data_IF_643401758252
#
_entry.id   IF_643401758252
#
_cell.length_a   1.000
_cell.length_b   1.000
_cell.length_c   1.000
_cell.angle_alpha   90.00
_cell.angle_beta   90.00
_cell.angle_gamma   90.00
#
_symmetry.space_group_name_H-M   'P 1'
#
loop_
_entity.id
_entity.type
_entity.pdbx_description
1 polymer ?
#
# COMPACT_ATOMS: atom_id res chain seq x y z
N UNK A 1 13.54 -13.62 38.16
CA UNK A 1 11.49 -13.51 38.30
C UNK A 1 11.15 -14.37 37.35
N UNK A 2 10.27 -14.97 37.83
CA UNK A 2 9.28 -16.28 37.67
C UNK A 2 8.12 -15.29 36.77
N UNK A 3 8.10 -15.68 35.41
CA UNK A 3 7.26 -14.65 34.93
C UNK A 3 5.99 -15.61 33.57
N UNK A 4 6.09 -16.76 34.29
CA UNK A 4 5.36 -18.22 34.13
C UNK A 4 4.12 -17.74 33.44
N UNK A 5 3.22 -16.82 34.09
CA UNK A 5 1.83 -16.21 33.59
C UNK A 5 1.58 -14.93 32.45
N UNK A 6 3.13 -14.68 32.55
CA UNK A 6 3.04 -13.96 31.15
C UNK A 6 2.53 -14.23 29.97
N UNK A 7 1.22 -14.09 29.61
CA UNK A 7 0.92 -13.96 28.47
C UNK A 7 1.39 -13.44 26.88
N UNK A 8 1.38 -11.68 27.50
CA UNK A 8 1.12 -10.75 26.47
C UNK A 8 2.44 -10.13 26.86
N UNK A 9 3.63 -9.58 26.26
CA UNK A 9 4.78 -8.80 26.01
C UNK A 9 4.56 -7.61 25.17
N UNK A 10 4.51 -6.38 25.49
CA UNK A 10 4.97 -5.14 24.46
C UNK A 10 5.99 -4.11 24.80
N UNK A 11 6.96 -4.82 24.20
CA UNK A 11 8.62 -3.73 24.45
C UNK A 11 8.62 -2.51 23.68
N UNK A 12 8.42 -1.41 24.13
CA UNK A 12 9.13 0.03 23.49
C UNK A 12 10.51 -0.02 24.00
N UNK A 13 11.83 0.39 23.44
CA UNK A 13 12.99 0.85 23.38
C UNK A 13 13.51 1.38 22.38
N UNK A 14 14.48 2.46 22.69
CA UNK A 14 15.28 3.35 22.19
C UNK A 14 16.62 2.94 22.28
N UNK A 15 16.93 2.54 23.38
CA UNK A 15 18.59 1.71 23.16
C UNK A 15 18.88 0.07 23.64
N UNK A 16 17.89 -0.99 23.31
CA UNK A 16 17.97 -2.01 22.99
C UNK A 16 18.78 -2.46 21.90
N UNK A 17 19.61 -3.45 21.95
CA UNK A 17 20.29 -3.82 20.72
C UNK A 17 19.44 -5.84 20.52
N UNK A 18 19.84 -6.21 19.41
CA UNK A 18 19.05 -7.42 19.16
C UNK A 18 19.68 -8.14 20.21
N UNK A 19 20.92 -8.58 20.35
CA UNK A 19 20.98 -9.42 21.26
C UNK A 19 21.01 -9.54 22.73
N UNK A 20 20.69 -8.31 23.13
CA UNK A 20 19.93 -8.04 24.48
C UNK A 20 18.73 -8.49 24.64
N UNK A 21 18.13 -7.85 23.53
CA UNK A 21 16.81 -7.85 23.34
C UNK A 21 16.59 -9.60 23.89
N UNK A 22 17.28 -10.84 23.08
CA UNK A 22 17.46 -11.69 22.33
C UNK A 22 17.62 -12.80 23.91
N UNK A 23 18.72 -12.32 24.45
CA UNK A 23 19.17 -12.44 25.71
C UNK A 23 18.04 -12.60 27.26
N UNK A 24 17.14 -11.11 27.04
CA UNK A 24 15.40 -10.90 27.81
C UNK A 24 14.74 -11.67 27.47
N UNK A 25 14.70 -12.33 26.36
CA UNK A 25 12.99 -12.91 25.35
C UNK A 25 13.60 -14.49 25.88
N UNK A 26 15.07 -14.83 25.76
CA UNK A 26 15.44 -16.39 26.11
C UNK A 26 15.12 -16.97 27.90
N UNK A 27 15.37 -16.10 28.57
CA UNK A 27 14.82 -15.75 30.41
C UNK A 27 13.59 -15.28 30.60
N UNK A 28 12.63 -15.10 29.67
CA UNK A 28 10.91 -15.29 29.90
C UNK A 28 10.69 -16.74 29.15
N UNK A 29 10.33 -16.98 30.22
CA UNK A 29 9.96 -18.74 29.63
C UNK A 29 8.03 -18.93 29.21
N UNK A 30 7.90 -18.83 27.44
CA UNK A 30 7.28 -19.26 26.63
C UNK A 30 6.14 -19.66 26.81
N UNK A 31 4.95 -19.09 28.08
CA UNK A 31 3.87 -19.08 27.68
C UNK A 31 3.10 -17.71 26.92
N UNK A 32 4.05 -17.12 26.23
CA UNK A 32 3.92 -15.74 25.49
C UNK A 32 2.99 -16.09 24.10
N UNK A 33 1.48 -15.34 24.37
CA UNK A 33 0.81 -15.90 22.92
C UNK A 33 1.22 -14.61 22.16
N UNK A 34 1.12 -13.00 22.98
CA UNK A 34 1.44 -11.73 22.03
C UNK A 34 3.06 -11.48 22.57
N UNK A 35 3.21 -10.85 21.32
CA UNK A 35 4.52 -10.35 21.27
C UNK A 35 4.47 -9.05 20.60
N UNK A 36 4.86 -8.17 21.05
CA UNK A 36 4.67 -6.46 20.25
C UNK A 36 5.50 -6.11 20.74
N UNK A 37 6.75 -5.66 19.68
CA UNK A 37 8.14 -5.04 20.00
C UNK A 37 8.13 -3.43 19.10
N UNK A 38 8.42 -2.45 19.61
CA UNK A 38 8.66 -1.14 18.48
C UNK A 38 10.09 -0.58 19.26
N UNK A 39 11.39 -0.77 17.93
CA UNK A 39 12.70 -0.03 18.06
C UNK A 39 12.92 1.01 18.40
N UNK A 40 13.41 2.38 17.94
CA UNK A 40 13.64 3.17 17.97
C UNK A 40 15.07 3.30 17.78
N UNK A 41 16.00 1.91 18.53
CA UNK A 41 17.43 1.88 18.60
C UNK A 41 17.84 1.52 16.88
N UNK A 42 19.03 2.31 16.72
CA UNK A 42 19.81 1.83 15.30
C UNK A 42 20.72 0.42 15.07
N UNK A 43 19.89 -0.47 15.85
CA UNK A 43 20.42 -1.93 15.25
C UNK A 43 19.86 -2.62 14.29
N UNK A 44 20.40 -2.86 13.11
CA UNK A 44 19.69 -3.67 12.05
C UNK A 44 19.61 -4.41 12.02
N UNK A 45 20.42 -5.60 12.92
CA UNK A 45 19.79 -6.56 13.17
C UNK A 45 18.37 -6.99 13.64
N UNK A 46 17.56 -6.07 13.73
CA UNK A 46 16.12 -6.54 14.01
C UNK A 46 15.54 -6.17 12.54
N UNK A 47 15.97 -5.83 11.66
CA UNK A 47 16.01 -6.08 10.20
C UNK A 47 15.75 -7.82 9.13
N UNK A 48 16.70 -8.54 10.28
CA UNK A 48 17.41 -9.80 9.95
C UNK A 48 15.98 -11.27 10.22
N UNK A 49 15.19 -11.08 9.07
CA UNK A 49 13.98 -12.32 9.15
C UNK A 49 14.59 -13.27 9.89
N UNK A 50 15.49 -14.02 9.39
CA UNK A 50 16.13 -15.73 10.37
C UNK A 50 16.30 -15.79 11.27
N UNK A 51 16.82 -14.03 11.96
CA UNK A 51 16.98 -14.39 13.51
C UNK A 51 15.61 -14.53 13.91
N UNK A 52 15.17 -13.17 13.53
CA UNK A 52 13.57 -13.05 14.64
C UNK A 52 12.98 -14.81 13.91
N UNK A 53 13.12 -15.47 12.96
CA UNK A 53 12.14 -16.97 12.67
C UNK A 53 12.84 -18.06 13.46
N UNK A 54 14.29 -17.53 14.08
CA UNK A 54 14.99 -19.04 14.53
C UNK A 54 14.48 -18.21 16.24
N UNK A 55 14.66 -17.41 16.65
CA UNK A 55 14.04 -16.94 18.05
C UNK A 55 12.63 -16.89 18.32
N UNK A 56 11.87 -17.05 17.15
CA UNK A 56 10.08 -17.03 17.47
C UNK A 56 9.93 -18.92 17.29
N UNK A 57 10.71 -19.36 16.84
CA UNK A 57 10.66 -21.04 16.86
C UNK A 57 11.40 -21.80 17.74
N UNK A 58 12.14 -21.58 18.25
CA UNK A 58 12.46 -21.45 19.98
C UNK A 58 12.03 -21.05 21.16
N UNK A 59 11.71 -19.89 21.28
CA UNK A 59 10.92 -19.83 22.72
C UNK A 59 9.80 -19.62 22.56
N UNK A 60 9.11 -19.22 21.86
CA UNK A 60 7.61 -18.83 21.33
C UNK A 60 6.61 -19.82 20.89
N UNK A 61 6.32 -21.28 21.37
CA UNK A 61 5.88 -21.71 20.70
C UNK A 61 4.09 -21.83 20.73
N UNK A 62 3.94 -21.21 22.17
CA UNK A 62 2.49 -20.41 21.86
C UNK A 62 2.02 -19.39 21.30
N UNK A 63 3.01 -18.76 20.92
CA UNK A 63 2.86 -17.25 19.96
C UNK A 63 1.27 -16.99 19.04
N UNK A 64 0.71 -17.11 19.37
CA UNK A 64 -0.82 -16.34 18.39
C UNK A 64 -0.36 -15.15 17.74
N UNK A 65 0.07 -14.07 18.25
CA UNK A 65 0.40 -12.55 17.55
C UNK A 65 1.60 -12.01 17.38
N UNK A 66 2.39 -11.92 16.26
CA UNK A 66 3.62 -10.95 16.41
C UNK A 66 3.45 -9.44 16.05
N UNK A 67 3.91 -8.68 16.45
CA UNK A 67 4.26 -7.35 15.42
C UNK A 67 5.62 -7.30 16.07
N UNK A 68 5.95 -6.32 15.26
CA UNK A 68 7.41 -5.89 14.78
C UNK A 68 7.54 -4.32 14.25
N UNK A 69 7.50 -3.24 14.86
CA UNK A 69 8.18 -2.28 14.37
C UNK A 69 9.36 -1.39 14.77
N UNK A 70 10.42 -1.37 13.25
CA UNK A 70 11.50 -0.46 13.48
C UNK A 70 11.92 0.86 13.14
N UNK A 71 12.56 1.35 13.37
CA UNK A 71 12.15 3.05 12.79
C UNK A 71 13.94 2.79 12.28
N UNK A 72 14.04 3.05 11.43
CA UNK A 72 15.47 3.68 10.42
C UNK A 72 16.04 5.24 10.86
N UNK A 73 17.07 5.40 11.21
CA UNK A 73 17.41 6.76 11.44
C UNK A 73 17.60 7.47 10.14
N UNK A 74 16.94 8.92 10.29
CA UNK A 74 16.85 9.59 9.38
C UNK A 74 17.84 10.09 8.26
N UNK A 75 17.78 10.94 7.30
CA UNK A 75 19.12 11.50 6.58
C UNK A 75 19.82 12.32 7.36
N UNK A 76 21.56 12.46 7.08
CA UNK A 76 22.08 13.23 7.62
C UNK A 76 22.81 12.20 9.47
N UNK A 77 21.86 11.23 9.38
CA UNK A 77 22.87 10.39 10.55
C UNK A 77 23.95 9.32 9.92
N UNK A 78 24.89 9.35 10.14
CA UNK A 78 26.28 8.34 9.38
C UNK A 78 25.90 7.54 10.23
N UNK A 79 25.02 6.60 9.18
CA UNK A 79 24.90 4.87 9.54
C UNK A 79 24.38 3.94 8.62
N UNK A 80 25.10 2.55 9.33
CA UNK A 80 24.79 2.03 7.69
C UNK A 80 23.53 1.55 7.83
N UNK A 81 23.46 1.53 6.18
CA UNK A 81 22.16 1.55 5.25
C UNK A 81 21.61 -0.12 5.61
N UNK A 82 20.40 -0.77 5.71
CA UNK A 82 20.57 -2.30 5.65
C UNK A 82 20.89 -2.87 3.67
N UNK A 83 22.28 -4.01 4.11
CA UNK A 83 22.95 -3.95 3.13
C UNK A 83 22.68 -6.21 3.14
N UNK A 84 21.23 -6.38 4.17
CA UNK A 84 21.43 -7.92 4.09
C UNK A 84 20.95 -7.99 2.79
N UNK A 85 20.37 -9.40 2.71
CA UNK A 85 19.75 -10.00 1.66
C UNK A 85 18.22 -9.46 1.40
N UNK A 86 17.96 -9.51 0.20
CA UNK A 86 16.43 -9.10 -0.58
C UNK A 86 15.79 -10.30 0.01
N UNK A 87 14.06 -9.30 0.35
CA UNK A 87 13.13 -9.93 0.55
C UNK A 87 13.08 -11.02 1.99
N UNK A 88 13.55 -9.77 2.80
CA UNK A 88 13.06 -10.04 4.04
C UNK A 88 11.49 -10.56 4.79
N UNK A 89 11.09 -11.26 5.56
CA UNK A 89 10.19 -11.42 6.11
C UNK A 89 8.80 -12.03 5.22
N UNK A 90 9.43 -12.38 3.68
CA UNK A 90 8.50 -13.34 2.47
C UNK A 90 8.67 -14.84 3.25
N UNK A 91 9.37 -15.23 3.63
CA UNK A 91 10.03 -16.46 3.93
C UNK A 91 7.98 -17.72 3.93
N UNK A 92 8.25 -18.82 4.22
CA UNK A 92 6.42 -19.10 4.10
C UNK A 92 6.69 -19.58 5.64
N UNK A 93 7.71 -19.21 6.24
CA UNK A 93 7.03 -19.37 8.01
C UNK A 93 6.72 -17.97 8.42
N UNK A 94 6.57 -16.73 8.11
CA UNK A 94 5.98 -15.25 7.59
C UNK A 94 4.71 -15.95 7.22
N UNK A 95 4.28 -15.90 6.04
CA UNK A 95 3.45 -16.18 4.94
C UNK A 95 2.49 -16.91 5.76
N UNK A 96 2.87 -18.28 6.56
CA UNK A 96 1.96 -19.17 6.82
C UNK A 96 0.92 -18.63 7.90
N UNK A 97 1.74 -17.76 8.67
CA UNK A 97 1.77 -16.37 9.92
C UNK A 97 0.52 -15.79 9.75
N UNK A 98 -0.02 -15.43 8.56
CA UNK A 98 -0.13 -14.52 7.49
C UNK A 98 0.20 -13.01 8.05
N UNK A 99 1.81 -12.51 7.85
CA UNK A 99 1.99 -11.61 8.55
C UNK A 99 2.03 -10.72 7.25
N UNK A 100 1.97 -10.03 7.28
CA UNK A 100 2.39 -8.37 6.36
C UNK A 100 3.79 -7.91 6.57
N UNK A 101 4.42 -7.23 5.56
CA UNK A 101 5.78 -6.53 5.88
C UNK A 101 5.12 -5.22 5.18
N UNK A 102 5.25 -4.65 5.84
CA UNK A 102 4.50 -2.77 6.02
C UNK A 102 6.01 -1.92 5.88
N UNK A 103 6.07 -0.97 5.12
CA UNK A 103 6.87 0.07 5.10
C UNK A 103 6.42 1.01 4.94
N UNK A 104 6.90 2.06 5.71
CA UNK A 104 6.14 3.35 5.96
C UNK A 104 7.22 4.26 5.69
N UNK A 105 7.25 5.63 4.95
CA UNK A 105 8.03 6.48 4.49
C UNK A 105 7.40 7.75 5.12
N UNK A 106 7.88 8.27 6.42
CA UNK A 106 7.38 9.59 7.57
C UNK A 106 8.37 10.48 7.36
N UNK A 107 8.66 11.90 6.25
CA UNK A 107 9.74 12.59 6.00
C UNK A 107 10.96 12.00 5.72
N UNK A 108 11.91 12.51 6.46
CA UNK A 108 13.33 11.70 6.35
C UNK A 108 13.29 10.48 7.08
N UNK A 109 12.41 9.85 7.86
CA UNK A 109 12.21 8.30 8.19
C UNK A 109 12.05 7.45 7.63
N UNK A 110 12.20 5.98 7.49
CA UNK A 110 11.26 4.97 7.29
C UNK A 110 11.25 3.99 7.99
N UNK A 111 9.95 3.42 8.28
CA UNK A 111 9.46 2.64 9.16
C UNK A 111 9.13 1.35 8.83
N UNK A 112 9.77 0.18 9.10
CA UNK A 112 9.64 -1.22 8.94
C UNK A 112 8.37 -1.63 9.85
N UNK A 113 7.71 -2.17 9.49
CA UNK A 113 6.39 -3.00 10.20
C UNK A 113 6.70 -4.56 9.77
N UNK A 114 6.31 -5.54 10.69
CA UNK A 114 6.07 -7.10 10.73
C UNK A 114 4.45 -6.93 11.33
N UNK A 115 3.25 -7.58 10.61
CA UNK A 115 2.11 -7.28 11.65
C UNK A 115 1.24 -8.28 11.08
N UNK A 116 0.01 -8.27 11.70
CA UNK A 116 -1.06 -9.63 11.29
C UNK A 116 -1.74 -8.83 10.00
N UNK A 117 -1.79 -9.48 8.63
CA UNK A 117 -2.74 -9.13 7.65
C UNK A 117 -4.12 -8.41 8.19
N UNK A 118 -4.08 -7.42 7.59
CA UNK A 118 -5.37 -6.93 7.79
C UNK A 118 -5.55 -6.96 6.02
N UNK A 119 -7.04 -6.98 5.94
CA UNK A 119 -7.66 -7.21 4.59
C UNK A 119 -7.36 -5.83 4.04
N UNK A 120 -6.78 -5.79 2.70
CA UNK A 120 -6.69 -4.83 1.93
C UNK A 120 -7.60 -4.04 1.20
N UNK A 121 -7.62 -2.80 0.59
CA UNK A 121 -8.98 -1.89 0.48
C UNK A 121 -9.03 -2.34 -0.92
N UNK A 122 -8.62 -3.66 -1.83
CA UNK A 122 -9.77 -3.92 -2.49
C UNK A 122 -9.97 -5.47 -2.62
N UNK A 123 -10.75 -6.31 -2.83
CA UNK A 123 -11.62 -7.50 -2.10
C UNK A 123 -11.29 -9.00 -3.21
N UNK A 124 -10.04 -9.14 -3.73
CA UNK A 124 -9.12 -10.09 -4.53
C UNK A 124 -8.65 -10.83 -4.20
N UNK A 125 -8.30 -12.11 -4.26
CA UNK A 125 -7.50 -13.12 -4.08
C UNK A 125 -6.27 -12.86 -3.94
N UNK A 126 -5.67 -12.12 -3.19
CA UNK A 126 -3.77 -11.94 -2.81
C UNK A 126 -3.38 -13.13 -2.74
N UNK A 127 -2.18 -13.15 -3.76
CA UNK A 127 -1.10 -14.03 -3.65
C UNK A 127 -0.51 -13.46 -1.91
N UNK A 128 -0.21 -14.24 -1.19
CA UNK A 128 0.34 -13.97 0.47
C UNK A 128 1.72 -13.74 0.26
N UNK A 129 2.41 -14.66 -0.67
CA UNK A 129 4.07 -14.00 -1.45
C UNK A 129 4.29 -13.04 -1.92
N UNK A 130 2.95 -12.54 -1.80
CA UNK A 130 3.10 -10.40 -2.89
C UNK A 130 2.65 -9.74 -1.55
N UNK A 131 3.19 -9.79 -0.18
CA UNK A 131 2.47 -9.37 0.52
C UNK A 131 3.01 -7.70 0.81
N UNK A 132 4.28 -7.31 0.41
CA UNK A 132 5.41 -5.56 0.87
C UNK A 132 4.12 -4.89 -0.18
N UNK A 133 3.70 -4.19 0.76
CA UNK A 133 3.53 -2.72 0.68
C UNK A 133 4.42 -1.37 0.85
N UNK A 134 4.47 -1.04 0.21
CA UNK A 134 4.66 0.74 1.03
C UNK A 134 3.83 2.07 0.97
N UNK A 135 3.80 2.65 2.44
CA UNK A 135 3.10 3.85 2.26
C UNK A 135 3.74 4.64 2.72
N UNK A 136 2.95 5.86 1.82
CA UNK A 136 3.78 7.71 2.36
C UNK A 136 2.98 8.35 2.87
N UNK A 137 2.98 8.43 3.75
CA UNK A 137 2.28 9.46 4.85
C UNK A 137 2.39 10.89 4.61
N UNK A 138 3.37 11.29 5.09
CA UNK A 138 3.71 12.89 4.63
C UNK A 138 5.36 13.12 4.55
N UNK A 139 5.22 13.74 3.34
CA UNK A 139 6.70 14.37 2.96
C UNK A 139 6.36 15.71 2.80
N UNK A 140 7.29 16.69 3.27
CA UNK A 140 7.08 18.35 3.42
C UNK A 140 7.00 18.67 1.95
N UNK A 141 6.11 19.33 1.54
CA UNK A 141 5.65 19.91 0.25
C UNK A 141 6.69 20.26 -0.34
N UNK A 142 7.72 21.29 0.58
CA UNK A 142 9.02 21.59 -0.12
C UNK A 142 10.51 20.72 0.12
N UNK A 143 10.23 19.37 -0.13
CA UNK A 143 11.21 18.16 -0.01
C UNK A 143 11.45 18.56 -1.11
N UNK A 144 12.80 18.57 -2.01
CA UNK A 144 13.01 18.09 -2.72
C UNK A 144 12.80 16.88 -3.50
N UNK A 145 12.33 16.39 -4.31
CA UNK A 145 12.06 15.37 -5.08
C UNK A 145 12.94 14.07 -5.01
N UNK A 146 14.44 14.24 -5.07
CA UNK A 146 14.97 13.54 -4.79
C UNK A 146 15.37 12.61 -3.38
N UNK A 147 15.04 12.73 -2.12
CA UNK A 147 14.84 12.93 -0.95
C UNK A 147 13.66 11.76 -0.97
N UNK A 148 12.52 11.48 -1.37
CA UNK A 148 11.70 10.73 -1.17
C UNK A 148 11.82 9.35 -2.50
N UNK A 149 12.68 9.92 -3.71
CA UNK A 149 13.23 8.79 -4.48
C UNK A 149 14.50 7.89 -3.94
N UNK A 150 15.27 9.03 -3.00
CA UNK A 150 16.38 8.22 -2.60
C UNK A 150 15.89 7.18 -1.46
N UNK A 151 14.90 7.59 -0.52
CA UNK A 151 14.64 6.71 0.43
C UNK A 151 13.81 5.31 -0.46
N UNK A 152 12.74 5.65 -1.24
CA UNK A 152 12.46 4.26 -2.01
C UNK A 152 13.81 3.62 -2.12
N UNK A 153 14.46 4.10 -2.99
CA UNK A 153 16.14 3.43 -3.22
C UNK A 153 16.67 2.35 -2.17
N UNK A 154 16.10 2.65 -0.95
CA UNK A 154 17.28 2.28 0.18
C UNK A 154 16.07 1.39 0.53
N UNK A 155 14.73 1.44 0.56
CA UNK A 155 13.46 0.32 0.86
C UNK A 155 13.77 -0.50 -0.29
N UNK A 156 13.67 -0.30 -1.34
CA UNK A 156 14.01 -1.04 -2.43
C UNK A 156 15.48 -2.22 -2.41
N UNK A 157 16.71 -1.82 -1.95
CA UNK A 157 17.33 -2.42 -1.29
C UNK A 157 17.21 -3.86 -0.22
N UNK A 158 16.06 -3.53 0.26
CA UNK A 158 15.29 -4.60 1.59
C UNK A 158 14.49 -5.42 0.29
N UNK A 159 13.23 -5.20 0.07
CA UNK A 159 12.61 -5.86 -0.16
C UNK A 159 11.69 -5.08 -2.14
N UNK A 160 11.18 -6.89 -2.35
CA UNK A 160 10.53 -6.02 -3.36
C UNK A 160 8.64 -5.52 -3.03
N UNK A 161 8.19 -4.28 -3.73
CA UNK A 161 7.53 -3.46 -3.25
C UNK A 161 6.08 -3.91 -4.53
N UNK A 162 5.09 -4.68 -3.99
CA UNK A 162 3.66 -4.97 -4.57
C UNK A 162 2.92 -4.14 -4.69
N UNK A 163 2.26 -3.32 -3.83
CA UNK A 163 1.65 -2.43 -3.25
C UNK A 163 1.92 -1.18 -2.70
N UNK A 164 1.95 0.26 -3.19
CA UNK A 164 1.99 1.21 -3.15
C UNK A 164 0.32 1.93 -2.17
N UNK A 165 0.67 3.16 -1.04
CA UNK A 165 -0.33 3.85 -1.02
C UNK A 165 0.39 4.39 -0.47
N UNK A 166 0.03 6.18 -0.95
CA UNK A 166 0.24 7.04 -1.05
C UNK A 166 -0.84 7.90 -0.54
N UNK A 167 -0.91 8.32 0.83
CA UNK A 167 -1.71 9.00 1.89
C UNK A 167 -1.88 10.67 1.80
N UNK A 168 -1.18 10.86 1.25
CA UNK A 168 -0.91 12.53 0.93
C UNK A 168 -1.02 12.83 -0.94
N UNK A 169 -0.78 14.28 -1.05
CA UNK A 169 -1.05 14.48 -1.96
C UNK A 169 0.18 14.70 -2.87
N UNK A 170 0.04 14.04 -4.34
CA UNK A 170 1.14 13.92 -5.41
C UNK A 170 0.85 14.71 -6.44
N UNK A 171 2.25 15.20 -7.11
CA UNK A 171 2.53 15.10 -8.28
C UNK A 171 1.89 14.56 -9.45
N UNK A 172 1.50 14.13 -10.58
CA UNK A 172 1.48 13.33 -11.59
C UNK A 172 3.02 12.35 -11.92
N UNK A 173 3.52 13.64 -12.03
CA UNK A 173 5.37 13.15 -12.31
C UNK A 173 6.16 12.61 -10.86
N UNK A 174 5.60 13.19 -9.89
CA UNK A 174 6.11 12.30 -8.75
C UNK A 174 5.62 11.09 -8.61
N UNK A 175 4.25 10.48 -8.93
CA UNK A 175 4.00 9.56 -9.33
C UNK A 175 4.74 8.16 -10.02
N UNK A 176 5.00 8.72 -11.56
CA UNK A 176 5.33 8.41 -12.50
C UNK A 176 7.28 7.82 -12.19
N UNK A 177 7.68 9.12 -11.07
CA UNK A 177 9.51 8.75 -10.94
C UNK A 177 8.73 7.80 -9.93
N UNK A 178 8.15 7.60 -9.01
CA UNK A 178 7.75 6.37 -7.77
C UNK A 178 7.41 5.11 -8.66
N UNK A 179 6.56 5.13 -9.90
CA UNK A 179 6.01 3.95 -10.09
C UNK A 179 7.27 3.28 -11.32
N UNK A 180 8.50 4.17 -12.00
CA UNK A 180 9.36 3.71 -12.53
C UNK A 180 10.17 3.01 -11.39
N UNK A 181 10.47 3.24 -10.32
CA UNK A 181 11.66 2.57 -9.44
C UNK A 181 10.13 1.06 -8.96
N UNK A 182 9.71 1.02 -9.26
CA UNK A 182 8.27 0.02 -8.94
C UNK A 182 7.88 -1.27 -9.59
N UNK A 183 8.73 -2.35 -10.28
CA UNK A 183 8.26 -2.64 -11.73
C UNK A 183 7.28 -4.10 -11.34
N UNK A 184 7.49 -3.93 -10.34
CA UNK A 184 6.31 -5.32 -9.68
C UNK A 184 5.10 -4.85 -9.33
N UNK A 185 4.60 -3.81 -9.34
CA UNK A 185 3.69 -2.79 -8.48
C UNK A 185 2.88 -3.43 -9.04
N UNK A 186 1.07 -3.80 -8.16
CA UNK A 186 0.26 -4.86 -8.79
C UNK A 186 -0.94 -3.73 -8.16
N UNK A 187 -0.70 -3.21 -7.00
CA UNK A 187 -1.69 -2.03 -6.73
C UNK A 187 -1.46 -0.86 -5.92
N UNK A 188 -2.03 0.11 -6.74
CA UNK A 188 -2.31 1.92 -6.30
C UNK A 188 -2.98 2.36 -5.75
N UNK A 189 -2.64 3.22 -4.21
CA UNK A 189 -3.84 3.58 -3.51
C UNK A 189 -3.19 5.14 -3.71
N UNK A 190 -4.23 5.79 -4.09
CA UNK A 190 -3.51 7.28 -3.61
C UNK A 190 -4.51 8.42 -2.86
N UNK A 191 -4.45 8.65 -1.94
CA UNK A 191 -5.29 10.06 -1.60
C UNK A 191 -5.45 11.33 -2.58
N UNK A 192 -4.62 12.16 -2.97
CA UNK A 192 -4.87 13.06 -3.62
C UNK A 192 -3.60 12.83 -5.09
N UNK A 193 -4.35 13.67 -6.09
CA UNK A 193 -3.76 13.89 -7.13
C UNK A 193 -3.52 15.39 -7.66
N UNK A 194 -2.47 16.05 -7.89
CA UNK A 194 -2.31 17.46 -8.55
C UNK A 194 -1.82 17.41 -9.76
N UNK A 195 -2.83 17.79 -10.85
CA UNK A 195 -2.40 17.77 -12.52
C UNK A 195 -1.62 18.87 -12.56
N UNK A 196 0.02 19.11 -12.30
CA UNK A 196 0.62 20.70 -13.38
C UNK A 196 0.54 20.41 -14.54
N UNK A 197 -0.30 21.58 -15.03
CA UNK A 197 -0.10 21.73 -16.82
C UNK A 197 0.91 22.03 -17.36
N UNK A 198 2.24 21.99 -16.69
CA UNK A 198 3.48 21.79 -16.80
C UNK A 198 4.21 20.55 -17.64
N UNK A 199 3.95 19.80 -18.58
CA UNK A 199 4.54 18.92 -18.93
C UNK A 199 5.69 19.83 -19.69
N UNK A 200 5.74 21.01 -19.64
CA UNK A 200 6.49 21.63 -20.97
C UNK A 200 7.49 22.22 -20.62
N UNK A 201 7.99 22.34 -19.27
CA UNK A 201 8.98 22.81 -18.86
C UNK A 201 9.86 21.66 -17.53
N UNK A 202 10.27 20.71 -18.59
CA UNK A 202 11.76 20.06 -17.73
C UNK A 202 12.73 20.71 -18.58
N UNK A 203 13.21 21.14 -17.71
CA UNK A 203 14.73 21.35 -17.65
C UNK A 203 15.65 20.41 -18.24
N UNK A 204 15.82 20.04 -19.40
CA UNK A 204 16.80 19.15 -19.94
C UNK A 204 17.24 17.88 -19.19
N UNK A 205 16.09 17.31 -18.38
CA UNK A 205 16.21 15.76 -18.27
C UNK A 205 14.96 15.04 -18.59
N UNK A 206 15.70 14.37 -19.74
CA UNK A 206 14.54 13.49 -19.87
C UNK A 206 14.42 12.14 -19.44
N UNK A 207 13.04 12.33 -18.48
CA UNK A 207 12.32 11.84 -17.92
C UNK A 207 12.09 10.55 -19.13
N UNK A 208 12.69 9.21 -18.42
CA UNK A 208 12.32 8.09 -19.24
C UNK A 208 10.45 7.74 -18.67
N UNK A 209 9.96 8.15 -19.52
CA UNK A 209 8.18 8.12 -19.21
C UNK A 209 7.87 6.30 -19.74
N UNK A 210 8.57 6.12 -21.04
CA UNK A 210 8.15 4.43 -21.54
C UNK A 210 8.57 3.82 -20.58
N UNK A 211 9.26 3.73 -19.48
CA UNK A 211 9.48 2.66 -18.58
C UNK A 211 8.51 2.88 -17.64
N UNK A 212 8.08 3.91 -17.22
CA UNK A 212 6.82 4.37 -16.14
C UNK A 212 5.75 3.82 -16.50
N UNK A 213 5.52 3.57 -18.24
CA UNK A 213 4.46 3.26 -18.36
C UNK A 213 4.46 1.62 -18.92
N UNK A 214 5.33 0.95 -18.74
CA UNK A 214 6.16 -0.41 -18.83
C UNK A 214 5.11 -0.63 -17.49
N UNK A 215 5.69 -0.48 -16.74
CA UNK A 215 5.75 -0.84 -15.06
C UNK A 215 4.67 -0.09 -14.77
N UNK A 216 3.63 0.45 -14.92
CA UNK A 216 1.98 0.86 -15.05
C UNK A 216 1.18 0.09 -15.50
N UNK A 217 1.86 -0.89 -16.15
CA UNK A 217 0.83 -1.45 -17.19
C UNK A 217 0.54 -3.10 -16.01
N UNK A 218 1.55 -3.55 -14.96
CA UNK A 218 1.14 -4.24 -14.15
C UNK A 218 0.35 -4.13 -12.99
N UNK A 219 0.05 -2.87 -12.71
CA UNK A 219 -1.10 -2.21 -11.64
C UNK A 219 -2.53 -3.00 -12.23
N UNK A 220 -3.06 -4.00 -10.83
CA UNK A 220 -4.13 -4.28 -11.34
C UNK A 220 -5.40 -3.78 -10.39
N UNK A 221 -5.02 -3.36 -9.10
CA UNK A 221 -5.82 -2.46 -8.21
C UNK A 221 -5.86 -1.35 -8.09
N UNK A 222 -6.64 -0.26 -9.16
CA UNK A 222 -6.37 1.52 -8.17
C UNK A 222 -7.45 1.66 -7.17
N UNK A 223 -7.35 2.02 -6.08
CA UNK A 223 -7.48 3.52 -5.28
C UNK A 223 -7.78 4.71 -4.86
N UNK A 224 -8.82 5.09 -5.29
CA UNK A 224 -8.61 6.75 -5.24
C UNK A 224 -9.42 7.01 -3.95
N UNK A 225 -8.66 7.85 -3.08
CA UNK A 225 -9.99 8.86 -1.67
C UNK A 225 -9.09 10.23 -2.07
N UNK A 226 -10.34 10.23 -0.94
CA UNK A 226 -10.18 12.44 -1.23
C UNK A 226 -10.92 12.25 -3.08
N UNK A 227 -10.59 14.01 -2.88
CA UNK A 227 -11.30 14.54 -3.89
C UNK A 227 -10.66 14.63 -5.54
N UNK A 228 -10.78 13.59 -6.02
CA UNK A 228 -10.58 13.22 -7.40
C UNK A 228 -11.07 14.08 -8.25
N UNK A 229 -10.73 14.75 -9.39
CA UNK A 229 -11.32 14.87 -10.62
C UNK A 229 -11.74 14.23 -12.00
N UNK A 230 -12.39 14.48 -12.49
CA UNK A 230 -12.84 13.05 -13.66
C UNK A 230 -11.17 13.19 -14.78
N UNK A 231 -10.47 14.47 -14.64
CA UNK A 231 -9.15 14.80 -15.57
C UNK A 231 -8.26 12.97 -14.89
N UNK A 232 -8.15 13.34 -13.26
CA UNK A 232 -7.31 12.74 -12.63
C UNK A 232 -7.40 11.23 -13.00
N UNK A 233 -9.28 10.74 -12.87
CA UNK A 233 -9.41 9.62 -12.31
C UNK A 233 -9.53 9.07 -14.38
N UNK A 234 -9.44 10.09 -15.21
CA UNK A 234 -8.97 9.55 -16.92
C UNK A 234 -7.42 9.60 -16.82
N UNK A 235 -6.34 10.55 -16.62
CA UNK A 235 -5.15 10.26 -16.27
C UNK A 235 -4.53 8.98 -15.84
N UNK A 236 -4.95 8.37 -14.46
CA UNK A 236 -5.15 6.97 -13.73
C UNK A 236 -5.33 5.73 -14.84
N UNK A 237 -6.58 6.02 -15.57
CA UNK A 237 -7.06 4.77 -16.34
C UNK A 237 -6.09 4.94 -17.40
N UNK A 238 -6.10 5.98 -17.99
CA UNK A 238 -5.13 6.09 -19.22
C UNK A 238 -3.90 5.73 -19.06
N UNK A 239 -2.96 5.95 -17.79
CA UNK A 239 -1.71 5.31 -17.35
C UNK A 239 -1.67 4.09 -16.75
N UNK A 240 -2.41 3.51 -16.31
CA UNK A 240 -2.60 1.63 -15.88
C UNK A 240 -3.49 1.09 -16.96
N UNK A 241 -2.80 0.99 -18.05
CA UNK A 241 -3.44 0.07 -18.98
C UNK A 241 -4.40 -1.02 -18.60
N UNK A 242 -3.66 -1.73 -17.76
CA UNK A 242 -4.49 -2.82 -17.32
C UNK A 242 -4.95 -3.16 -15.90
N UNK A 243 -5.51 -1.76 -15.33
CA UNK A 243 -6.73 -2.35 -14.22
C UNK A 243 -7.85 -2.56 -14.45
N UNK A 244 -8.01 -3.71 -13.24
CA UNK A 244 -8.81 -5.16 -13.29
C UNK A 244 -9.90 -4.35 -12.38
N UNK A 245 -9.53 -3.38 -11.32
CA UNK A 245 -10.36 -2.79 -10.24
C UNK A 245 -10.13 -1.92 -9.97
N UNK A 246 -11.16 -0.86 -10.34
CA UNK A 246 -10.88 0.92 -9.74
C UNK A 246 -12.06 0.82 -8.31
N UNK A 247 -11.62 1.56 -7.62
CA UNK A 247 -12.31 2.01 -6.41
C UNK A 247 -12.19 3.35 -6.14
N UNK A 248 -13.30 4.46 -6.42
CA UNK A 248 -12.87 5.49 -5.95
C UNK A 248 -14.18 6.10 -4.87
N UNK A 249 -13.53 7.29 -4.01
CA UNK A 249 -14.57 7.74 -3.40
C UNK A 249 -14.86 9.17 -3.68
N UNK A 250 -16.46 8.90 -3.76
CA UNK A 250 -17.38 10.26 -4.07
C UNK A 250 -17.50 11.23 -2.96
N UNK A 251 -17.21 12.30 -3.19
CA UNK A 251 -17.42 13.73 -2.32
C UNK A 251 -18.52 13.63 -2.37
N UNK A 252 -18.85 14.35 -0.83
CA UNK A 252 -20.56 14.44 -0.63
C UNK A 252 -21.29 15.51 -1.63
N UNK A 253 -22.29 15.63 -1.94
CA UNK A 253 -22.98 16.25 -3.05
C UNK A 253 -22.82 16.11 -4.71
N UNK A 254 -21.52 15.10 -4.66
CA UNK A 254 -21.04 14.74 -6.13
C UNK A 254 -22.73 14.25 -6.98
N UNK A 255 -23.14 14.52 -8.03
CA UNK A 255 -23.81 14.38 -8.92
C UNK A 255 -23.53 12.54 -9.24
N UNK A 256 -23.91 11.30 -8.70
CA UNK A 256 -23.37 10.18 -8.66
C UNK A 256 -23.76 9.79 -9.98
N UNK A 257 -24.99 10.20 -10.52
CA UNK A 257 -25.40 9.81 -11.88
C UNK A 257 -24.27 10.11 -12.58
N UNK A 258 -24.44 11.73 -13.49
CA UNK A 258 -23.36 11.91 -14.09
C UNK A 258 -21.70 11.80 -14.36
N UNK A 259 -21.51 11.81 -12.65
CA UNK A 259 -20.06 10.74 -12.07
C UNK A 259 -20.00 9.35 -12.96
N UNK A 260 -20.75 8.41 -12.66
CA UNK A 260 -20.45 7.21 -13.00
C UNK A 260 -20.66 7.38 -14.59
N UNK A 261 -21.76 8.20 -14.88
CA UNK A 261 -22.09 7.96 -16.65
C UNK A 261 -20.52 8.31 -17.08
N UNK A 262 -19.70 9.06 -16.39
CA UNK A 262 -18.49 9.86 -17.32
C UNK A 262 -17.54 8.78 -17.41
N UNK A 263 -17.29 8.18 -16.03
CA UNK A 263 -16.54 7.30 -15.79
C UNK A 263 -16.70 6.06 -16.97
N UNK A 264 -17.82 5.58 -17.30
CA UNK A 264 -18.08 4.30 -17.97
C UNK A 264 -18.04 4.41 -18.89
N UNK A 265 -18.33 5.81 -20.06
CA UNK A 265 -18.06 6.53 -21.08
C UNK A 265 -16.56 6.37 -21.02
N UNK A 266 -15.80 6.92 -20.34
CA UNK A 266 -14.40 6.72 -20.48
C UNK A 266 -13.38 5.50 -20.70
N UNK A 267 -14.11 4.81 -19.69
CA UNK A 267 -14.08 3.20 -20.06
C UNK A 267 -14.59 2.60 -21.37
N UNK A 268 -15.09 2.67 -21.47
CA UNK A 268 -15.62 2.41 -22.91
C UNK A 268 -14.96 2.85 -23.87
N UNK A 269 -14.37 3.90 -23.87
CA UNK A 269 -13.86 4.76 -24.80
C UNK A 269 -12.48 4.16 -24.89
N UNK A 270 -11.41 4.33 -24.47
CA UNK A 270 -10.52 3.57 -24.01
C UNK A 270 -10.28 2.35 -24.34
N UNK A 271 -11.49 1.43 -24.40
CA UNK A 271 -11.20 0.06 -24.95
C UNK A 271 -10.71 -0.85 -23.23
N UNK A 272 -10.73 -0.12 -22.28
CA UNK A 272 -9.93 -1.56 -21.40
C UNK A 272 -11.05 -2.32 -20.99
N UNK A 273 -10.27 -3.24 -21.87
CA UNK A 273 -10.87 -4.79 -21.49
C UNK A 273 -10.10 -5.45 -20.57
N UNK A 274 -9.66 -4.70 -19.44
CA UNK A 274 -8.94 -5.79 -18.52
C UNK A 274 -10.13 -5.44 -17.07
N UNK A 275 -10.32 -3.81 -17.05
CA UNK A 275 -11.33 -3.22 -16.40
C UNK A 275 -12.91 -4.16 -16.24
N UNK A 276 -13.15 -4.81 -15.19
CA UNK A 276 -14.41 -5.74 -14.91
C UNK A 276 -15.49 -5.82 -13.62
N UNK A 277 -14.55 -4.54 -12.96
CA UNK A 277 -15.20 -3.65 -11.36
C UNK A 277 -15.11 -2.48 -11.00
N UNK A 278 -16.02 -1.68 -10.99
CA UNK A 278 -15.45 -0.66 -10.22
C UNK A 278 -16.22 -0.60 -8.96
N UNK A 279 -15.74 0.14 -7.90
CA UNK A 279 -16.44 0.37 -6.92
C UNK A 279 -16.52 1.99 -6.34
N UNK A 280 -17.63 2.34 -5.66
CA UNK A 280 -17.71 3.66 -5.43
C UNK A 280 -18.40 3.73 -3.75
N UNK A 281 -17.42 4.28 -3.09
CA UNK A 281 -17.72 4.73 -1.88
C UNK A 281 -18.02 5.70 -1.98
N UNK A 282 -20.08 5.74 -0.95
CA UNK A 282 -20.76 7.27 -0.95
C UNK A 282 -21.34 7.17 0.29
N UNK A 283 -21.20 7.34 1.47
CA UNK A 283 -21.61 7.43 2.51
C UNK A 283 -23.45 7.68 2.56
N UNK A 284 -23.66 8.21 1.51
CA UNK A 284 -25.27 8.55 1.42
C UNK A 284 -25.88 7.58 0.37
N UNK A 285 -24.88 6.35 -0.12
CA UNK A 285 -25.81 5.46 -0.61
C UNK A 285 -26.81 4.75 -0.27
N UNK A 286 -27.95 4.28 -0.71
CA UNK A 286 -29.17 3.75 -0.23
C UNK A 286 -29.52 3.15 -1.75
N UNK A 287 -30.82 1.99 -1.39
CA UNK A 287 -31.30 0.91 -2.10
C UNK A 287 -31.85 1.91 -3.51
N UNK A 288 -32.42 2.94 -3.04
CA UNK A 288 -33.11 3.95 -4.46
C UNK A 288 -32.31 4.24 -5.55
N UNK A 289 -30.97 5.05 -4.61
CA UNK A 289 -29.70 5.17 -5.56
C UNK A 289 -29.18 4.36 -6.11
N UNK A 290 -29.06 3.07 -5.44
CA UNK A 290 -28.73 1.68 -6.78
C UNK A 290 -29.67 1.41 -7.92
N UNK A 291 -31.03 1.54 -7.24
CA UNK A 291 -31.99 1.26 -8.63
C UNK A 291 -31.97 2.22 -9.39
N UNK A 292 -32.12 3.82 -8.80
CA UNK A 292 -31.74 4.80 -10.33
C UNK A 292 -30.27 4.45 -11.22
N UNK A 293 -29.34 4.50 -10.45
CA UNK A 293 -28.04 4.15 -11.17
C UNK A 293 -28.24 3.11 -12.62
N UNK A 294 -28.56 1.84 -11.46
CA UNK A 294 -29.08 0.63 -12.65
C UNK A 294 -30.07 0.77 -13.92
N UNK A 295 -31.04 1.50 -13.71
CA UNK A 295 -31.70 2.52 -14.73
C UNK A 295 -31.53 3.07 -15.70
N UNK A 296 -30.35 3.75 -15.12
CA UNK A 296 -29.32 5.15 -16.10
C UNK A 296 -28.79 4.30 -16.86
N UNK A 297 -28.06 2.65 -16.30
CA UNK A 297 -27.14 2.11 -16.87
C UNK A 297 -27.61 0.97 -18.12
N UNK A 298 -28.93 0.86 -17.90
CA UNK A 298 -29.92 0.14 -18.26
C UNK A 298 -30.27 1.31 -19.88
N UNK A 299 -30.57 2.10 -19.31
CA UNK A 299 -31.42 2.71 -20.72
C UNK A 299 -30.57 3.52 -21.28
N UNK A 300 -29.22 3.94 -20.98
CA UNK A 300 -28.47 4.22 -22.11
C UNK A 300 -27.28 3.05 -22.22
N UNK A 301 -27.31 2.05 -22.20
CA UNK A 301 -26.65 0.90 -22.47
C UNK A 301 -24.94 1.60 -22.42
N UNK A 302 -25.05 1.57 -21.09
CA UNK A 302 -23.84 1.73 -20.95
C UNK A 302 -22.38 0.40 -20.29
N UNK A 303 -23.29 -0.93 -20.06
CA UNK A 303 -22.61 -1.84 -19.72
C UNK A 303 -23.86 -2.88 -20.12
N UNK A 304 -23.19 -3.83 -20.46
CA UNK A 304 -23.57 -5.18 -20.72
C UNK A 304 -23.32 -6.06 -19.71
N UNK A 305 -24.55 -7.08 -19.38
CA UNK A 305 -24.01 -8.16 -18.88
C UNK A 305 -23.14 -8.33 -17.35
N UNK A 306 -23.96 -6.64 -16.57
CA UNK A 306 -23.29 -6.45 -15.35
C UNK A 306 -24.20 -6.95 -14.05
N UNK A 307 -23.58 -6.61 -12.89
CA UNK A 307 -24.09 -6.65 -11.99
C UNK A 307 -23.65 -5.44 -10.48
N UNK A 308 -24.55 -4.95 -10.16
CA UNK A 308 -24.78 -3.71 -9.16
C UNK A 308 -25.77 -4.37 -7.99
N UNK A 309 -24.83 -3.88 -6.93
CA UNK A 309 -25.08 -4.00 -5.34
C UNK A 309 -24.47 -2.91 -4.73
N UNK A 310 -24.92 -2.87 -3.41
CA UNK A 310 -24.54 -2.11 -1.91
C UNK A 310 -23.97 -2.84 -1.33
N UNK A 311 -23.16 -2.87 -0.18
CA UNK A 311 -22.45 -3.09 0.74
C UNK A 311 -22.43 -2.17 1.42
N UNK A 312 -22.13 -1.87 2.91
CA UNK A 312 -22.48 -0.73 3.63
C UNK A 312 -22.45 0.64 3.03
N UNK A 313 -21.24 1.14 2.71
CA UNK A 313 -21.45 2.67 2.13
C UNK A 313 -20.63 2.20 0.29
N UNK A 314 -20.40 1.34 0.19
CA UNK A 314 -19.63 0.87 -1.19
C UNK A 314 -21.10 0.13 -2.22
N UNK A 315 -20.53 0.84 -3.29
CA UNK A 315 -21.56 0.37 -4.39
C UNK A 315 -21.40 -0.20 -5.50
N UNK A 316 -20.91 -1.63 -5.45
CA UNK A 316 -20.24 -2.13 -6.67
C UNK A 316 -20.86 -2.83 -7.25
N UNK A 317 -20.15 -2.37 -8.81
CA UNK A 317 -20.41 -2.98 -10.27
C UNK A 317 -19.59 -3.62 -10.68
N UNK A 318 -20.11 -4.51 -11.46
CA UNK A 318 -18.78 -5.81 -11.76
C UNK A 318 -19.47 -6.51 -13.17
N UNK A 319 -18.66 -6.23 -14.35
CA UNK A 319 -19.41 -6.65 -15.85
C UNK A 319 -18.51 -7.92 -16.47
N UNK A 320 -18.75 -8.65 -17.20
CA UNK A 320 -17.47 -9.34 -18.18
C UNK A 320 -17.05 -8.45 -19.21
#
# INVERSE_FOLDING_TARGET
MNLNELIHLSIFSSDLDFDVFQFFIELIHSNLQILHVNFLKRDIRFLHADRWQKLLLENFSQLEKFSLCYREPGYGDNYPIYDGELNQFVSSFWIQRNLIFDIEIWEYRIYYFVRPFKKRWYDYSIEHSKSAQLTIKYVYCNELPNILLNQIKRVLNFTQIYHLNIEQKISTESLMQIIHLLPDLISLKISALFYYESILQFGDHEFPTTSALEHASNIKYVCLEMTFTMDDISFLISFCPRIEYLNVECIENMNIQSFLREILNKINQNHHKYLHALCIYIITADKQMVKQLKQMIDDEKLLLNYTIHRQLYNIYLKWK
#
